data_IF_196485214576
#
_entry.id   IF_196485214576
#
_cell.length_a   1.000
_cell.length_b   1.000
_cell.length_c   1.000
_cell.angle_alpha   90.00
_cell.angle_beta   90.00
_cell.angle_gamma   90.00
#
_symmetry.space_group_name_H-M   'P 1'
#
loop_
_entity.id
_entity.type
_entity.pdbx_description
1 polymer ?
#
# COMPACT_ATOMS: atom_id res chain seq x y z
N UNK A 1 13.31 7.26 63.19
CA UNK A 1 12.95 6.81 62.52
C UNK A 1 12.01 6.70 61.62
N UNK A 2 12.53 7.28 60.19
CA UNK A 2 11.80 7.76 59.17
C UNK A 2 12.69 7.55 57.79
N UNK A 3 12.61 6.55 56.79
CA UNK A 3 13.29 6.11 55.89
C UNK A 3 11.85 6.32 54.69
N UNK A 4 12.47 7.49 54.37
CA UNK A 4 11.55 8.17 52.78
C UNK A 4 12.07 6.80 51.92
N UNK A 5 11.85 6.33 51.24
CA UNK A 5 11.83 5.09 49.82
C UNK A 5 11.30 6.25 48.75
N UNK A 6 12.15 6.86 48.30
CA UNK A 6 11.72 7.43 46.81
C UNK A 6 11.60 6.75 45.37
N UNK A 7 11.05 5.47 45.75
CA UNK A 7 10.55 5.42 44.14
C UNK A 7 10.44 5.58 43.38
N UNK A 8 11.85 5.92 42.47
CA UNK A 8 12.12 6.58 40.92
C UNK A 8 11.05 5.85 40.17
N UNK A 9 10.09 5.78 39.66
CA UNK A 9 9.52 5.44 39.15
C UNK A 9 9.70 5.30 37.04
N UNK A 10 10.58 4.15 36.74
CA UNK A 10 11.47 4.24 35.22
C UNK A 10 9.79 4.48 34.72
N UNK A 11 9.33 5.88 34.07
CA UNK A 11 8.91 5.82 32.75
C UNK A 11 9.53 5.38 31.59
N UNK A 12 8.83 4.13 31.21
CA UNK A 12 9.20 3.22 29.66
C UNK A 12 8.19 4.30 28.72
N UNK A 13 9.19 5.14 27.99
CA UNK A 13 8.72 5.82 26.93
C UNK A 13 8.81 4.79 25.58
N UNK A 14 7.79 4.59 24.97
CA UNK A 14 6.97 3.01 24.67
C UNK A 14 7.48 4.14 22.98
N UNK A 15 9.08 4.00 22.35
CA UNK A 15 9.15 4.90 21.07
C UNK A 15 7.91 3.91 19.82
N UNK A 16 7.37 4.68 19.36
CA UNK A 16 6.78 4.43 18.15
C UNK A 16 7.64 4.19 17.46
N UNK A 17 7.98 2.96 16.32
CA UNK A 17 8.83 2.52 15.67
C UNK A 17 7.97 2.82 14.27
N UNK A 18 8.25 3.98 13.02
CA UNK A 18 7.58 3.87 12.15
C UNK A 18 8.11 3.22 10.86
N UNK A 19 7.17 2.84 10.15
CA UNK A 19 7.66 2.10 8.72
C UNK A 19 7.53 3.05 7.59
N UNK A 20 8.13 3.29 6.51
CA UNK A 20 7.60 3.80 5.51
C UNK A 20 7.97 2.95 4.22
N UNK A 21 7.09 3.23 3.25
CA UNK A 21 7.09 2.25 1.53
C UNK A 21 5.85 2.60 1.09
N UNK A 22 6.16 2.43 -0.04
CA UNK A 22 5.12 2.92 -1.46
C UNK A 22 5.91 1.69 -2.80
N UNK A 23 4.53 1.71 -3.44
CA UNK A 23 5.15 1.60 -4.77
C UNK A 23 5.63 2.81 -5.54
N UNK A 24 6.95 2.91 -6.36
CA UNK A 24 7.01 3.49 -6.98
C UNK A 24 6.73 2.97 -8.81
N UNK A 25 7.09 2.12 -8.81
CA UNK A 25 6.66 1.64 -10.07
C UNK A 25 5.77 0.20 -10.29
N UNK A 26 4.53 0.10 -10.97
CA UNK A 26 4.11 1.19 -11.38
C UNK A 26 3.42 2.27 -10.54
N UNK A 27 3.59 3.27 -10.77
CA UNK A 27 3.83 4.79 -9.96
C UNK A 27 1.88 4.52 -8.91
N UNK A 28 2.22 4.36 -8.07
CA UNK A 28 0.89 4.58 -7.16
C UNK A 28 0.27 6.02 -7.12
N UNK A 29 -0.98 5.78 -6.61
CA UNK A 29 -2.07 7.28 -6.68
C UNK A 29 -1.41 8.76 -5.85
N UNK A 30 -1.01 8.14 -4.64
CA UNK A 30 -0.14 9.57 -4.12
C UNK A 30 0.74 9.58 -4.65
N UNK A 31 1.46 9.21 -5.21
CA UNK A 31 2.89 9.33 -6.02
C UNK A 31 3.00 10.10 -7.29
N UNK A 32 1.64 10.22 -7.91
CA UNK A 32 1.83 10.74 -9.31
C UNK A 32 2.37 12.05 -9.21
N UNK A 33 2.55 12.72 -8.30
CA UNK A 33 2.99 14.28 -8.19
C UNK A 33 4.54 14.29 -8.46
N UNK A 34 5.23 13.40 -8.48
CA UNK A 34 6.20 12.97 -8.24
C UNK A 34 7.11 12.80 -9.99
N UNK A 35 6.01 12.56 -10.57
CA UNK A 35 5.93 12.45 -12.65
C UNK A 35 5.86 13.42 -13.18
N UNK A 36 6.85 14.22 -13.80
CA UNK A 36 6.01 15.59 -14.63
C UNK A 36 5.32 15.17 -15.79
N UNK A 37 5.57 13.87 -16.59
CA UNK A 37 4.19 13.00 -17.35
C UNK A 37 2.89 13.25 -16.42
N UNK A 38 2.77 13.35 -15.35
CA UNK A 38 1.28 13.61 -15.18
C UNK A 38 0.61 14.94 -14.76
N UNK A 39 2.12 15.71 -14.43
CA UNK A 39 0.91 17.30 -14.60
C UNK A 39 -0.23 17.59 -15.30
N UNK A 40 -0.48 17.22 -16.56
CA UNK A 40 -1.84 18.03 -16.78
C UNK A 40 -2.77 17.26 -16.24
N UNK A 41 -2.90 16.19 -15.59
CA UNK A 41 -3.98 15.78 -14.33
C UNK A 41 -3.82 16.65 -12.91
N UNK A 42 -3.09 17.30 -12.66
CA UNK A 42 -3.36 17.92 -11.63
C UNK A 42 -3.33 16.82 -10.83
N UNK A 43 -2.37 16.03 -10.25
CA UNK A 43 -2.16 14.99 -9.46
C UNK A 43 -2.16 15.52 -7.62
N UNK A 44 -1.97 16.43 -7.30
CA UNK A 44 -1.99 16.84 -5.87
C UNK A 44 -0.69 17.05 -5.66
N UNK A 45 -0.49 16.67 -4.59
CA UNK A 45 0.81 16.72 -3.83
C UNK A 45 0.95 16.03 -2.18
N UNK A 46 0.72 14.98 -2.24
CA UNK A 46 1.71 14.39 -1.37
C UNK A 46 2.91 14.06 -0.54
N UNK A 47 3.70 15.07 0.06
CA UNK A 47 5.08 15.12 0.55
C UNK A 47 5.04 13.55 1.16
N UNK A 48 4.50 13.14 1.69
CA UNK A 48 4.74 11.91 2.71
C UNK A 48 3.90 10.66 2.28
N UNK A 49 3.95 10.56 0.60
CA UNK A 49 3.16 9.59 0.12
C UNK A 49 3.91 8.19 0.24
N UNK A 50 4.99 7.90 1.35
CA UNK A 50 5.31 6.61 1.96
C UNK A 50 4.44 6.30 3.19
N UNK A 51 3.82 7.33 3.78
CA UNK A 51 3.07 7.14 5.19
C UNK A 51 1.38 6.94 4.38
N UNK A 52 1.33 6.31 3.92
CA UNK A 52 0.14 5.14 3.62
C UNK A 52 -0.17 3.93 4.58
N UNK A 53 0.24 4.55 5.58
CA UNK A 53 0.18 3.42 6.93
C UNK A 53 -1.13 3.08 7.26
N UNK A 54 -2.38 3.49 6.86
CA UNK A 54 -3.78 3.04 7.30
C UNK A 54 -4.23 3.81 8.54
N UNK A 55 -3.59 4.82 8.89
CA UNK A 55 -3.65 6.02 9.15
C UNK A 55 -2.77 5.78 11.15
N UNK A 56 -2.76 4.39 11.72
CA UNK A 56 -1.73 4.07 12.41
C UNK A 56 -2.30 3.21 13.22
N UNK A 57 -0.74 2.63 14.02
CA UNK A 57 -0.98 1.72 15.12
C UNK A 57 -2.63 1.67 16.06
N UNK A 58 -2.27 2.67 16.18
CA UNK A 58 -3.60 2.95 17.16
C UNK A 58 -4.88 2.84 16.40
N UNK A 59 -4.95 3.07 15.37
CA UNK A 59 -6.50 3.25 14.16
C UNK A 59 -6.63 1.07 14.04
N UNK A 60 -5.48 0.69 13.75
CA UNK A 60 -4.83 -0.88 13.28
C UNK A 60 -5.47 -1.62 14.46
N UNK A 61 -5.03 -1.55 15.48
CA UNK A 61 -4.82 -2.66 16.68
C UNK A 61 -6.07 -3.04 16.88
N UNK A 62 -7.13 -1.85 17.59
CA UNK A 62 -8.25 -1.82 17.98
C UNK A 62 -9.49 -2.61 16.42
N UNK A 63 -9.40 -2.64 15.93
CA UNK A 63 -9.81 -3.00 14.46
C UNK A 63 -9.31 -3.99 13.21
N UNK A 64 -8.24 -5.15 14.41
CA UNK A 64 -7.72 -6.50 13.89
C UNK A 64 -6.94 -6.09 12.17
N UNK A 65 -5.94 -5.21 12.63
CA UNK A 65 -5.17 -4.88 11.20
C UNK A 65 -6.14 -3.82 9.86
N UNK A 66 -8.09 -3.70 10.09
CA UNK A 66 -8.41 -2.90 9.10
C UNK A 66 -7.27 -1.80 8.78
N UNK A 67 -7.46 -1.51 7.15
CA UNK A 67 -6.69 -0.65 6.21
C UNK A 67 -8.08 -0.16 5.51
N UNK A 68 -8.17 1.37 4.94
CA UNK A 68 -8.80 1.40 3.88
C UNK A 68 -7.46 0.97 2.69
N UNK A 69 -8.86 0.59 1.55
CA UNK A 69 -8.41 -0.38 0.50
C UNK A 69 -6.78 0.37 -0.22
N UNK A 70 -6.63 1.48 -0.19
CA UNK A 70 -5.44 2.12 -0.83
C UNK A 70 -4.65 2.77 0.55
N UNK A 71 -4.91 2.69 1.89
CA UNK A 71 -3.88 2.87 2.25
C UNK A 71 -4.27 4.18 3.75
N UNK A 72 -5.34 4.62 2.90
CA UNK A 72 -5.92 5.54 3.93
C UNK A 72 -6.58 5.05 5.68
N UNK A 73 -6.76 6.07 6.10
CA UNK A 73 -7.42 5.50 7.77
C UNK A 73 -9.11 5.06 7.66
N UNK A 74 -8.91 3.59 7.97
CA UNK A 74 -10.57 2.94 8.11
C UNK A 74 -11.58 4.43 8.88
N UNK A 75 -10.88 4.99 9.38
CA UNK A 75 -11.94 6.27 10.49
C UNK A 75 -11.85 7.64 9.49
N UNK A 76 -11.12 7.62 8.28
CA UNK A 76 -11.17 8.67 7.38
C UNK A 76 -12.86 8.34 6.50
N UNK A 77 -13.66 9.90 6.08
CA UNK A 77 -14.66 9.54 5.41
C UNK A 77 -14.31 8.98 4.27
N UNK A 78 -15.47 8.24 3.63
CA UNK A 78 -15.44 8.03 2.39
C UNK A 78 -16.34 8.83 1.51
N UNK A 79 -15.62 9.16 0.19
CA UNK A 79 -14.83 8.36 -0.48
C UNK A 79 -12.74 8.85 0.40
N UNK A 80 -12.11 8.27 0.53
CA UNK A 80 -10.90 8.29 1.02
C UNK A 80 -9.66 8.86 0.02
N UNK A 81 -8.47 9.44 0.47
CA UNK A 81 -8.11 10.21 -0.37
C UNK A 81 -7.44 9.71 -1.75
N UNK A 82 -7.45 8.04 -1.32
CA UNK A 82 -6.49 7.42 -2.42
C UNK A 82 -7.43 6.17 -3.03
N UNK A 83 -8.55 6.56 -2.39
CA UNK A 83 -9.85 5.29 -3.20
C UNK A 83 -10.44 6.12 -4.63
N UNK A 84 -11.15 5.47 -5.39
CA UNK A 84 -12.09 5.82 -6.83
C UNK A 84 -12.52 7.26 -6.30
N UNK A 85 -12.51 8.23 -6.52
CA UNK A 85 -13.10 9.54 -6.49
C UNK A 85 -12.47 10.24 -5.26
N UNK A 86 -11.55 9.93 -5.06
CA UNK A 86 -10.46 10.31 -3.78
C UNK A 86 -9.61 11.73 -4.34
N UNK A 87 -8.50 12.62 -3.21
CA UNK A 87 -8.11 13.17 -4.00
C UNK A 87 -7.35 13.07 -4.57
N UNK A 88 -6.55 12.21 -4.42
CA UNK A 88 -5.08 11.53 -5.40
C UNK A 88 -5.72 10.62 -6.69
N UNK A 89 -6.78 10.17 -6.66
CA UNK A 89 -7.50 9.71 -7.28
C UNK A 89 -7.63 10.19 -9.08
N UNK A 90 -6.65 9.80 -10.24
CA UNK A 90 -7.38 10.61 -10.97
C UNK A 90 -7.45 9.94 -12.24
N UNK A 91 -7.77 8.75 -12.47
CA UNK A 91 -8.00 7.79 -13.61
C UNK A 91 -7.17 7.72 -14.68
N UNK A 92 -6.16 7.75 -14.17
CA UNK A 92 -4.81 8.20 -15.16
C UNK A 92 -4.03 6.29 -14.93
N UNK A 93 -4.51 5.65 -16.34
CA UNK A 93 -3.94 4.13 -16.72
C UNK A 93 -1.97 4.26 -16.59
N UNK A 94 -1.42 3.66 -16.00
CA UNK A 94 0.20 4.44 -15.57
C UNK A 94 0.95 3.23 -16.32
N UNK A 95 0.29 1.92 -16.19
CA UNK A 95 1.39 1.13 -17.19
C UNK A 95 -0.08 -0.02 -17.62
N UNK A 96 0.31 -0.33 -19.31
CA UNK A 96 -0.50 -1.13 -19.82
C UNK A 96 0.27 -2.85 -19.87
N UNK A 97 -0.29 -3.97 -19.71
CA UNK A 97 0.48 -4.98 -19.75
C UNK A 97 -0.37 -6.19 -20.35
N UNK A 98 0.47 -7.01 -20.59
CA UNK A 98 -0.38 -8.21 -21.23
C UNK A 98 -0.64 -8.84 -20.22
N UNK A 99 -1.96 -9.78 -21.16
CA UNK A 99 -2.85 -10.88 -19.62
C UNK A 99 -1.44 -11.82 -19.28
N UNK A 100 -1.06 -12.65 -18.66
CA UNK A 100 -0.73 -13.32 -17.87
C UNK A 100 1.03 -12.86 -18.15
N UNK A 101 1.22 -11.89 -17.96
CA UNK A 101 2.61 -11.52 -18.05
C UNK A 101 3.30 -11.28 -16.97
N UNK A 102 4.91 -11.72 -16.63
CA UNK A 102 5.60 -11.48 -15.49
C UNK A 102 5.73 -10.04 -15.65
N UNK A 103 5.40 -8.85 -14.78
CA UNK A 103 5.62 -7.68 -14.58
C UNK A 103 6.50 -7.30 -13.56
N UNK A 104 7.75 -6.29 -13.73
CA UNK A 104 8.29 -5.62 -12.45
C UNK A 104 7.47 -4.68 -11.80
N UNK A 105 7.20 -4.73 -10.81
CA UNK A 105 6.95 -4.36 -9.72
C UNK A 105 7.96 -3.63 -8.34
N UNK A 106 8.28 -2.34 -8.63
CA UNK A 106 9.13 -1.60 -7.70
C UNK A 106 8.73 -0.76 -6.52
N UNK A 107 9.25 -1.85 -5.13
CA UNK A 107 8.56 -0.59 -4.32
C UNK A 107 9.79 -0.23 -3.72
N UNK A 108 9.52 0.90 -3.28
CA UNK A 108 10.54 1.73 -2.41
C UNK A 108 10.11 1.31 -0.88
N UNK A 109 11.52 1.50 -0.39
CA UNK A 109 11.30 1.26 1.37
C UNK A 109 12.10 2.69 2.26
N UNK A 110 11.68 3.56 2.46
CA UNK A 110 12.35 4.49 2.96
C UNK A 110 12.70 4.30 4.80
N UNK A 111 11.90 3.21 5.74
CA UNK A 111 12.23 2.89 6.73
C UNK A 111 11.67 1.66 6.81
N UNK A 112 12.59 0.59 6.66
CA UNK A 112 12.16 -1.12 6.81
C UNK A 112 12.22 -1.68 7.94
N UNK A 113 10.67 -2.26 8.59
CA UNK A 113 10.80 -2.56 9.73
C UNK A 113 10.54 -4.07 9.87
N UNK A 114 10.94 -4.93 8.49
CA UNK A 114 10.79 -6.37 8.37
C UNK A 114 9.46 -6.73 7.85
N UNK A 115 8.80 -7.92 7.90
CA UNK A 115 7.41 -8.43 7.70
C UNK A 115 7.90 -8.82 6.06
N UNK A 116 6.36 -8.95 5.97
CA UNK A 116 6.42 -9.16 4.18
C UNK A 116 5.09 -8.26 3.72
N UNK A 117 4.87 -8.59 2.44
CA UNK A 117 4.26 -7.65 1.26
C UNK A 117 3.89 -8.71 0.21
N UNK A 118 2.23 -8.78 0.04
CA UNK A 118 1.72 -8.76 -1.23
C UNK A 118 1.17 -7.88 -2.50
N UNK A 119 0.82 -8.67 -3.19
CA UNK A 119 -0.04 -7.40 -5.09
C UNK A 119 -0.97 -8.59 -5.08
N UNK A 120 -1.93 -7.26 -5.23
CA UNK A 120 -3.66 -7.90 -4.95
C UNK A 120 -4.45 -7.31 -6.77
N UNK A 121 -4.95 -7.67 -7.10
CA UNK A 121 -5.19 -6.97 -8.43
C UNK A 121 -6.93 -6.69 -7.88
N UNK A 122 -7.80 -5.62 -8.54
CA UNK A 122 -9.41 -5.36 -8.68
C UNK A 122 -9.44 -5.24 -10.20
N UNK A 123 -10.13 -6.46 -10.86
CA UNK A 123 -10.61 -5.53 -12.22
C UNK A 123 -11.91 -4.87 -11.67
N UNK A 124 -11.72 -3.31 -11.76
CA UNK A 124 -12.33 -2.66 -11.61
C UNK A 124 -13.24 -2.33 -12.99
N UNK A 125 -12.80 -2.19 -14.06
CA UNK A 125 -13.11 -2.10 -15.14
C UNK A 125 -15.23 -3.18 -15.46
N UNK A 126 -14.47 -4.71 -14.67
CA UNK A 126 -15.60 -5.21 -14.54
C UNK A 126 -16.62 -5.39 -13.37
N UNK A 127 -16.12 -4.54 -12.26
CA UNK A 127 -16.65 -4.88 -10.76
C UNK A 127 -17.84 -3.54 -10.61
N UNK A 128 -16.76 -2.21 -11.50
CA UNK A 128 -17.47 -0.70 -11.20
C UNK A 128 -16.78 -0.25 -9.61
N UNK A 129 -16.52 -1.05 -8.91
CA UNK A 129 -15.92 -0.82 -7.59
C UNK A 129 -14.67 -1.69 -7.48
N UNK A 130 -14.13 -0.49 -5.77
CA UNK A 130 -12.84 -1.23 -5.53
C UNK A 130 -13.47 -1.42 -4.24
N UNK A 131 -12.93 -2.58 -3.28
CA UNK A 131 -13.63 -3.96 -2.29
C UNK A 131 -12.69 -4.70 -2.02
N UNK A 132 -12.38 -4.53 -0.81
CA UNK A 132 -11.49 -5.68 -0.13
C UNK A 132 -11.59 -7.10 -1.02
N UNK A 133 -13.07 -7.75 -1.62
CA UNK A 133 -13.68 -8.97 -2.01
C UNK A 133 -12.86 -9.10 -3.51
N UNK A 134 -13.07 -7.46 -4.10
CA UNK A 134 -12.27 -7.31 -5.14
C UNK A 134 -10.87 -7.69 -5.33
N UNK A 135 -10.21 -6.90 -4.44
CA UNK A 135 -8.65 -7.71 -4.20
C UNK A 135 -8.03 -9.11 -4.03
N UNK A 136 -8.94 -9.57 -2.89
CA UNK A 136 -8.75 -10.65 -2.23
C UNK A 136 -9.04 -11.86 -3.28
N UNK A 137 -10.10 -11.31 -4.26
CA UNK A 137 -10.58 -12.89 -5.89
C UNK A 137 -9.44 -12.94 -6.61
N UNK A 138 -7.88 -11.73 -6.40
CA UNK A 138 -7.31 -11.72 -7.48
C UNK A 138 -5.51 -11.10 -6.31
N UNK A 139 -5.54 -11.77 -5.63
CA UNK A 139 -4.15 -12.55 -4.93
C UNK A 139 -2.83 -12.97 -5.71
N UNK A 140 -1.68 -12.29 -6.13
CA UNK A 140 -1.03 -12.09 -7.26
C UNK A 140 0.08 -13.14 -7.03
N UNK A 141 0.82 -14.09 -7.47
CA UNK A 141 1.88 -14.32 -7.78
C UNK A 141 2.90 -14.13 -7.90
N UNK A 142 4.23 -14.33 -7.56
CA UNK A 142 5.27 -14.13 -7.35
C UNK A 142 5.35 -14.77 -9.05
N UNK A 143 6.88 -14.44 -9.73
CA UNK A 143 7.58 -15.36 -10.48
C UNK A 143 8.19 -17.30 -9.67
N UNK A 144 8.18 -16.92 -8.24
CA UNK A 144 8.81 -18.19 -8.29
C UNK A 144 7.58 -19.08 -7.44
N UNK A 145 5.75 -18.85 -7.59
CA UNK A 145 5.02 -19.20 -7.01
C UNK A 145 4.47 -19.15 -5.89
N UNK A 146 5.47 -18.55 -5.05
CA UNK A 146 4.75 -17.88 -3.54
C UNK A 146 4.12 -16.79 -3.94
N UNK A 147 3.35 -15.62 -3.00
CA UNK A 147 2.56 -14.92 -2.87
C UNK A 147 3.10 -13.48 -1.90
N UNK A 148 4.34 -13.82 -1.00
CA UNK A 148 4.80 -12.76 -0.51
C UNK A 148 6.13 -12.75 -1.08
N UNK A 149 6.55 -11.54 -0.76
CA UNK A 149 7.95 -10.75 -0.58
C UNK A 149 8.33 -10.97 0.91
N UNK A 150 9.27 -11.49 1.62
CA UNK A 150 10.31 -11.25 2.48
C UNK A 150 10.46 -9.51 2.74
N UNK A 151 10.16 -8.90 3.08
CA UNK A 151 10.58 -7.39 3.43
C UNK A 151 11.97 -7.57 4.26
N UNK A 152 13.23 -7.08 4.09
CA UNK A 152 14.56 -6.96 4.65
C UNK A 152 15.00 -5.40 4.57
N UNK A 153 14.04 -4.63 4.79
CA UNK A 153 14.11 -3.21 4.69
C UNK A 153 15.13 -2.36 3.83
N UNK A 154 14.70 -2.65 2.62
CA UNK A 154 15.30 -2.33 0.81
C UNK A 154 14.16 -2.25 -0.09
N UNK A 155 14.85 -1.36 -0.59
CA UNK A 155 13.72 -1.30 -1.82
C UNK A 155 14.05 -2.16 -2.46
N UNK A 156 13.12 -2.99 -3.09
CA UNK A 156 13.05 -4.18 -4.15
C UNK A 156 12.06 -4.10 -5.25
N UNK A 157 12.50 -5.09 -6.04
CA UNK A 157 11.49 -5.25 -7.74
C UNK A 157 11.20 -6.75 -7.37
N UNK A 158 9.97 -6.70 -7.29
CA UNK A 158 9.14 -8.25 -7.29
C UNK A 158 8.37 -8.03 -8.49
N UNK A 159 9.23 -9.41 -9.07
CA UNK A 159 8.37 -10.32 -10.41
C UNK A 159 6.91 -10.91 -10.10
N UNK A 160 5.66 -10.16 -10.56
CA UNK A 160 4.88 -10.19 -10.08
C UNK A 160 3.99 -11.09 -11.18
N UNK A 161 3.06 -11.93 -11.20
CA UNK A 161 2.63 -13.29 -11.93
C UNK A 161 1.00 -11.70 -12.43
N UNK A 162 0.36 -11.56 -13.35
CA UNK A 162 -0.63 -11.15 -13.96
C UNK A 162 -1.58 -12.28 -14.05
N UNK A 163 -2.71 -12.24 -13.61
CA UNK A 163 -3.74 -13.70 -14.33
C UNK A 163 -3.46 -13.72 -15.25
N UNK A 164 -4.01 -15.19 -16.09
CA UNK A 164 -4.41 -15.19 -17.51
C UNK A 164 -5.48 -15.09 -17.93
N UNK A 165 -5.97 -14.85 -18.82
CA UNK A 165 -6.91 -14.28 -19.88
C UNK A 165 -8.04 -12.96 -18.66
N UNK A 166 -6.71 -13.10 -17.87
CA UNK A 166 -7.54 -11.21 -17.21
C UNK A 166 -7.47 -10.12 -18.37
N UNK A 167 -8.48 -9.54 -18.59
CA UNK A 167 -8.33 -8.04 -19.35
C UNK A 167 -8.99 -7.49 -18.65
N UNK A 168 -8.74 -6.21 -18.57
CA UNK A 168 -9.09 -4.90 -18.70
C UNK A 168 -9.09 -3.56 -18.71
N UNK A 169 -9.69 -2.37 -18.89
CA UNK A 169 -9.36 -1.04 -19.06
C UNK A 169 -8.61 -0.24 -18.30
N UNK A 170 -8.87 -0.35 -16.85
CA UNK A 170 -8.97 -0.08 -15.71
C UNK A 170 -8.67 -1.10 -14.41
N UNK A 171 -7.33 -1.90 -14.54
CA UNK A 171 -7.47 -2.40 -12.79
C UNK A 171 -6.95 -1.24 -11.84
N UNK A 172 -6.86 -2.31 -10.74
CA UNK A 172 -6.01 -1.48 -9.39
C UNK A 172 -5.17 -2.26 -8.95
N UNK A 173 -4.10 -1.84 -9.06
CA UNK A 173 -2.87 -3.11 -8.41
C UNK A 173 -2.76 -2.69 -7.03
N UNK A 174 -3.20 -3.11 -6.28
CA UNK A 174 -2.78 -2.74 -4.57
C UNK A 174 -1.49 -3.77 -4.02
N UNK A 175 -0.78 -3.01 -3.54
CA UNK A 175 0.42 -3.12 -2.87
C UNK A 175 -0.16 -3.47 -1.20
N UNK A 176 -0.10 -3.93 -0.34
CA UNK A 176 -0.11 -4.08 1.09
C UNK A 176 0.92 -5.05 1.66
N UNK A 177 1.39 -4.11 2.78
CA UNK A 177 2.58 -4.81 3.56
C UNK A 177 2.14 -4.37 5.26
N UNK A 178 2.36 -5.87 5.53
CA UNK A 178 2.40 -5.69 7.30
C UNK A 178 4.49 -5.59 7.23
N UNK A 179 4.36 -4.43 8.94
CA UNK A 179 5.91 -4.37 8.87
C UNK A 179 6.24 -5.45 10.36
N UNK A 180 6.53 -6.24 10.58
CA UNK A 180 6.62 -6.80 11.67
C UNK A 180 7.34 -6.00 13.03
N UNK A 181 8.25 -5.78 12.45
CA UNK A 181 8.86 -4.99 13.78
C UNK A 181 8.28 -3.45 14.25
N UNK A 182 7.70 -2.70 13.28
CA UNK A 182 6.55 -1.56 13.54
C UNK A 182 5.16 -2.26 14.01
N UNK A 183 4.48 -3.14 13.45
CA UNK A 183 3.11 -3.48 13.57
C UNK A 183 2.31 -3.08 12.89
N UNK A 184 2.59 -1.88 12.06
CA UNK A 184 1.91 -1.00 11.20
C UNK A 184 1.40 -1.72 10.12
N UNK A 185 0.28 -1.55 9.33
CA UNK A 185 -0.15 -1.47 7.86
C UNK A 185 0.33 -1.35 6.82
N UNK A 186 0.65 -1.20 5.53
CA UNK A 186 0.23 -0.03 4.78
C UNK A 186 -0.19 -0.71 3.30
N UNK A 187 -0.77 0.16 2.61
CA UNK A 187 -1.68 0.37 1.03
C UNK A 187 -1.16 0.90 0.23
N UNK A 188 -0.73 0.63 -1.03
CA UNK A 188 -0.70 2.01 -2.21
C UNK A 188 -1.71 1.25 -3.24
N UNK A 189 -2.19 2.20 -4.39
CA UNK A 189 -3.32 1.54 -5.33
C UNK A 189 -2.52 2.42 -6.46
N UNK A 190 -2.37 1.75 -7.57
CA UNK A 190 -1.67 1.93 -8.89
C UNK A 190 -3.11 1.62 -9.95
N UNK A 191 -3.07 2.43 -10.39
CA UNK A 191 -4.18 2.19 -11.89
C UNK A 191 -3.52 1.98 -13.18
N UNK A 192 -3.95 0.68 -13.27
CA UNK A 192 -2.77 -0.22 -15.03
C UNK A 192 -4.06 -0.43 -15.62
N UNK A 193 -3.72 -1.19 -16.73
CA UNK A 193 -4.62 -1.37 -17.71
C UNK A 193 -4.01 -3.32 -18.18
N UNK A 194 -4.77 -3.97 -18.79
CA UNK A 194 -4.37 -5.54 -18.89
C UNK A 194 -4.97 -5.63 -20.34
N UNK A 195 -4.10 -6.32 -21.49
CA UNK A 195 -4.53 -6.70 -22.79
C UNK A 195 -4.38 -7.78 -23.42
#
# INVERSE_FOLDING_TARGET
MKYFALCFSLAFAVAEIRAHGRVSDPVQRGSLWRHPEYDYANPGRQPDDYENFCGSRAVTDPFIGACGLCGDSILDPKLRKHEIGGEFERGIIVKTYNSGATIPVSVEIAAGHDGWYEFRLCDYSNTGVESEECFDNHLLRLADGSTRVKNAGNSITAQVVLPEGLTCTRCVLQWHWYGDGSKQYYRTCSDIAIQ
#
